data_IF_414447536680
#
_entry.id   IF_414447536680
#
_cell.length_a   1.000
_cell.length_b   1.000
_cell.length_c   1.000
_cell.angle_alpha   90.00
_cell.angle_beta   90.00
_cell.angle_gamma   90.00
#
_symmetry.space_group_name_H-M   'P 1'
#
loop_
_entity.id
_entity.type
_entity.pdbx_description
1 polymer ?
#
# COMPACT_ATOMS: atom_id res chain seq x y z
N UNK A 1 21.44 -44.04 11.98
CA UNK A 1 19.69 -43.34 11.60
C UNK A 1 19.86 -42.59 12.51
N UNK A 2 20.03 -42.63 13.66
CA UNK A 2 19.35 -40.91 14.96
C UNK A 2 20.09 -40.08 14.64
N UNK A 3 21.40 -39.86 13.72
CA UNK A 3 22.23 -38.54 13.88
C UNK A 3 21.43 -37.93 12.59
N UNK A 4 21.57 -38.86 11.85
CA UNK A 4 20.28 -37.61 10.60
C UNK A 4 19.02 -37.49 11.09
N UNK A 5 18.50 -37.98 11.83
CA UNK A 5 17.10 -37.14 12.40
C UNK A 5 17.07 -36.21 12.73
N UNK A 6 18.17 -36.18 13.72
CA UNK A 6 18.67 -35.33 14.52
C UNK A 6 19.25 -34.06 13.87
N UNK A 7 19.86 -34.26 13.09
CA UNK A 7 20.33 -33.22 12.10
C UNK A 7 18.97 -32.33 11.23
N UNK A 8 18.61 -33.37 10.76
CA UNK A 8 17.03 -32.80 9.88
C UNK A 8 15.87 -32.33 11.13
N UNK A 9 15.77 -32.47 12.12
CA UNK A 9 14.90 -31.43 12.94
C UNK A 9 15.86 -30.38 13.11
N UNK A 10 16.89 -29.95 13.66
CA UNK A 10 17.84 -28.96 13.46
C UNK A 10 18.03 -28.18 12.68
N UNK A 11 17.86 -28.76 11.08
CA UNK A 11 17.74 -27.87 9.92
C UNK A 11 16.76 -27.27 9.77
N UNK A 12 15.45 -27.65 10.23
CA UNK A 12 14.19 -27.49 10.28
C UNK A 12 13.80 -26.13 11.45
N UNK A 13 14.22 -26.37 12.72
CA UNK A 13 14.38 -25.20 13.80
C UNK A 13 15.19 -23.92 12.90
N UNK A 14 16.45 -24.37 12.42
CA UNK A 14 16.85 -23.31 11.65
C UNK A 14 16.54 -22.64 10.74
N UNK A 15 15.33 -23.29 9.74
CA UNK A 15 14.98 -22.98 8.87
C UNK A 15 13.48 -21.83 9.40
N UNK A 16 12.95 -22.68 10.28
CA UNK A 16 11.70 -21.69 10.50
C UNK A 16 12.43 -20.50 11.05
N UNK A 17 13.27 -20.34 12.19
CA UNK A 17 14.15 -19.24 12.75
C UNK A 17 14.42 -18.03 11.45
N UNK A 18 14.55 -18.79 10.88
CA UNK A 18 15.08 -17.50 9.36
C UNK A 18 13.68 -16.91 8.75
N UNK A 19 12.76 -18.01 8.33
CA UNK A 19 11.53 -17.88 8.05
C UNK A 19 11.14 -16.58 8.81
N UNK A 20 11.12 -17.03 9.91
CA UNK A 20 10.11 -15.86 11.05
C UNK A 20 11.58 -14.84 11.43
N UNK A 21 12.48 -14.73 11.10
CA UNK A 21 13.34 -13.40 11.38
C UNK A 21 13.27 -12.56 10.28
N UNK A 22 13.04 -13.07 8.71
CA UNK A 22 12.58 -12.69 7.49
C UNK A 22 11.22 -11.73 7.44
N UNK A 23 10.24 -12.36 7.90
CA UNK A 23 8.58 -12.47 7.81
C UNK A 23 9.05 -11.15 8.98
N UNK A 24 10.06 -10.68 10.19
CA UNK A 24 9.79 -10.16 11.02
C UNK A 24 10.41 -8.60 10.64
N UNK A 25 11.41 -8.98 9.98
CA UNK A 25 12.23 -8.13 8.87
C UNK A 25 11.36 -6.95 7.65
N UNK A 26 10.90 -7.77 6.59
CA UNK A 26 9.49 -7.24 5.70
C UNK A 26 8.75 -6.84 6.43
N UNK A 27 7.96 -6.92 7.62
CA UNK A 27 6.97 -6.37 8.17
C UNK A 27 7.51 -4.75 8.97
N UNK A 28 8.87 -5.22 9.28
CA UNK A 28 9.17 -3.67 10.20
C UNK A 28 9.79 -2.96 8.65
N UNK A 29 10.04 -3.07 7.55
CA UNK A 29 10.39 -2.34 6.31
C UNK A 29 9.18 -2.01 6.16
N UNK A 30 8.06 -2.56 5.89
CA UNK A 30 6.50 -2.41 5.55
C UNK A 30 5.89 -1.43 6.17
N UNK A 31 6.17 -1.63 7.19
CA UNK A 31 5.36 -0.59 8.49
C UNK A 31 6.09 0.96 8.94
N UNK A 32 7.19 1.06 8.44
CA UNK A 32 7.67 2.09 8.33
C UNK A 32 7.56 2.89 7.13
N UNK A 33 7.47 2.64 5.92
CA UNK A 33 6.81 2.93 4.80
C UNK A 33 5.21 3.32 5.07
N UNK A 34 4.41 2.59 5.32
CA UNK A 34 3.37 2.48 5.57
C UNK A 34 2.77 3.57 6.70
N UNK A 35 2.93 3.91 7.96
CA UNK A 35 3.35 4.91 8.91
C UNK A 35 3.18 6.85 7.64
N UNK A 36 4.57 6.82 7.24
CA UNK A 36 4.76 7.64 6.49
C UNK A 36 3.68 8.17 5.44
N UNK A 37 3.38 7.03 4.47
CA UNK A 37 1.89 6.92 3.89
C UNK A 37 0.71 7.81 4.28
N UNK A 38 0.83 7.22 5.67
CA UNK A 38 -0.88 7.29 6.47
C UNK A 38 -0.76 8.84 6.87
N UNK A 39 0.23 9.60 7.27
CA UNK A 39 0.49 10.91 7.64
C UNK A 39 0.61 11.79 6.31
N UNK A 40 1.33 11.59 5.39
CA UNK A 40 1.46 12.24 4.29
C UNK A 40 -0.42 11.99 3.37
N UNK A 41 -1.17 11.20 3.82
CA UNK A 41 -2.63 10.85 3.51
C UNK A 41 -3.63 11.57 4.43
N UNK A 42 -3.18 12.20 5.40
CA UNK A 42 -4.17 12.50 6.19
C UNK A 42 -3.74 14.00 6.09
N UNK A 43 -2.47 14.41 6.16
CA UNK A 43 -2.30 15.70 5.54
C UNK A 43 -3.09 16.28 4.03
N UNK A 44 -3.12 14.74 3.56
CA UNK A 44 -4.27 15.59 2.16
C UNK A 44 -5.66 15.37 2.51
N UNK A 45 -5.54 15.11 3.39
CA UNK A 45 -7.30 14.73 3.48
C UNK A 45 -7.41 16.28 4.75
N UNK A 46 -6.82 16.80 4.98
CA UNK A 46 -6.76 18.20 6.08
C UNK A 46 -6.89 19.29 4.88
N UNK A 47 -6.46 18.97 3.68
CA UNK A 47 -6.24 19.89 2.88
C UNK A 47 -7.86 20.29 1.88
N UNK A 48 -8.28 21.24 1.57
CA UNK A 48 -9.79 21.80 0.71
C UNK A 48 -9.40 21.14 -0.40
N UNK A 49 -9.89 20.44 -1.09
CA UNK A 49 -10.06 19.79 -2.43
C UNK A 49 -9.64 20.46 -3.17
N UNK A 50 -10.03 21.55 -3.33
CA UNK A 50 -9.73 22.71 -4.42
C UNK A 50 -7.33 22.93 -3.93
N UNK A 51 -6.98 22.83 -3.20
CA UNK A 51 -5.89 23.33 -2.76
C UNK A 51 -5.34 21.81 -3.16
N UNK A 52 -6.01 20.77 -2.80
CA UNK A 52 -5.46 18.72 -3.25
C UNK A 52 -5.06 18.82 -4.56
N UNK A 53 -6.31 19.09 -5.20
CA UNK A 53 -6.88 18.47 -6.17
C UNK A 53 -5.04 18.52 -7.37
N UNK A 54 -4.88 20.29 -7.58
CA UNK A 54 -3.62 20.05 -8.16
C UNK A 54 -2.43 19.67 -8.10
N UNK A 55 -2.30 19.62 -6.95
CA UNK A 55 -1.04 18.18 -6.47
C UNK A 55 -1.10 16.99 -7.06
N UNK A 56 -2.89 16.66 -6.98
CA UNK A 56 -2.84 15.17 -7.49
C UNK A 56 -2.38 15.01 -9.30
N UNK A 57 -3.04 16.40 -9.96
CA UNK A 57 -3.16 16.85 -11.45
C UNK A 57 -1.39 16.11 -11.52
N UNK A 58 -0.33 16.96 -10.74
CA UNK A 58 1.34 16.47 -11.21
C UNK A 58 1.35 15.46 -10.46
N UNK A 59 0.32 14.47 -9.83
CA UNK A 59 1.00 13.28 -9.64
C UNK A 59 1.00 12.00 -10.23
N UNK A 60 1.91 11.06 -10.31
CA UNK A 60 1.95 9.75 -11.42
C UNK A 60 0.46 9.51 -10.81
N UNK A 61 -0.38 8.68 -11.83
CA UNK A 61 -1.53 8.06 -11.29
C UNK A 61 -1.69 7.17 -10.75
N UNK A 62 -0.51 6.00 -10.58
CA UNK A 62 0.13 4.87 -9.97
C UNK A 62 0.40 5.39 -8.12
N UNK A 63 0.54 6.38 -7.63
CA UNK A 63 0.83 7.17 -6.45
C UNK A 63 -0.54 7.72 -5.76
N UNK A 64 -0.95 8.26 -6.95
CA UNK A 64 -2.38 9.27 -6.68
C UNK A 64 -3.40 7.96 -6.23
N UNK A 65 -3.21 6.91 -6.98
CA UNK A 65 -4.83 5.75 -6.67
C UNK A 65 -4.18 5.22 -5.49
N UNK A 66 -2.62 5.17 -4.98
CA UNK A 66 -2.33 4.49 -3.45
C UNK A 66 -3.21 5.77 -2.50
N UNK A 67 -2.83 6.74 -2.56
CA UNK A 67 -3.25 7.66 -1.64
C UNK A 67 -4.93 7.54 -2.01
N UNK A 68 -5.66 7.97 -2.46
CA UNK A 68 -7.36 7.95 -3.15
C UNK A 68 -7.63 6.34 -2.05
N UNK A 69 -7.08 5.51 -2.21
CA UNK A 69 -7.22 3.81 -1.70
C UNK A 69 -7.22 4.03 -0.61
N UNK A 70 -6.55 4.85 0.33
CA UNK A 70 -6.44 4.91 1.92
C UNK A 70 -6.98 6.34 2.60
N UNK A 71 -7.27 7.03 1.68
CA UNK A 71 -8.66 8.05 2.34
C UNK A 71 -9.92 7.78 2.20
N UNK A 72 -10.75 8.84 3.33
CA UNK A 72 -11.81 8.45 3.07
C UNK A 72 -12.55 8.77 1.49
N UNK A 73 -13.62 8.14 1.71
CA UNK A 73 -14.47 8.64 0.63
C UNK A 73 -14.93 10.20 0.00
N UNK A 74 -15.29 10.81 1.01
CA UNK A 74 -15.26 12.18 1.07
C UNK A 74 -14.31 12.84 0.15
N UNK A 75 -13.41 13.03 1.47
CA UNK A 75 -11.96 13.41 0.79
C UNK A 75 -11.68 13.31 -0.99
N UNK A 76 -11.53 12.03 -1.29
CA UNK A 76 -11.12 11.20 -2.25
C UNK A 76 -11.97 11.79 -3.18
N UNK A 77 -13.29 11.52 -3.20
CA UNK A 77 -14.34 12.47 -4.39
C UNK A 77 -13.85 13.58 -4.29
N UNK A 78 -14.12 14.33 -3.29
CA UNK A 78 -13.55 16.05 -3.80
C UNK A 78 -12.43 15.85 -4.65
N UNK A 79 -11.05 15.50 -3.84
CA UNK A 79 -9.58 15.29 -4.77
C UNK A 79 -10.45 15.15 -6.62
N UNK A 80 -11.01 13.93 -6.63
CA UNK A 80 -11.20 13.12 -7.91
C UNK A 80 -12.23 14.66 -8.35
N UNK A 81 -13.26 15.38 -8.27
CA UNK A 81 -14.14 16.30 -8.87
C UNK A 81 -12.90 17.22 -9.14
N UNK A 82 -11.44 17.42 -8.52
CA UNK A 82 -11.06 18.57 -9.10
C UNK A 82 -9.71 18.26 -10.10
N UNK A 83 -9.92 17.04 -10.60
CA UNK A 83 -8.66 16.67 -11.50
C UNK A 83 -9.51 16.69 -12.74
N UNK A 84 -8.28 17.03 -14.08
CA UNK A 84 -9.06 16.54 -15.30
C UNK A 84 -9.62 15.16 -15.51
N UNK A 85 -10.21 15.19 -16.77
CA UNK A 85 -11.09 14.19 -16.88
C UNK A 85 -10.23 13.12 -17.12
N UNK A 86 -8.85 13.01 -18.08
CA UNK A 86 -8.28 12.02 -18.29
C UNK A 86 -7.59 11.76 -17.39
N UNK A 87 -7.01 12.12 -16.21
CA UNK A 87 -6.44 12.17 -14.90
C UNK A 87 -7.65 11.21 -14.12
N UNK A 88 -8.71 11.37 -13.82
CA UNK A 88 -9.51 10.84 -12.84
C UNK A 88 -9.17 9.62 -13.89
N UNK A 89 -9.92 9.49 -15.22
CA UNK A 89 -10.06 7.96 -15.61
C UNK A 89 -8.74 7.10 -15.33
N UNK A 90 -7.63 7.76 -15.74
CA UNK A 90 -6.49 6.98 -15.44
C UNK A 90 -6.26 6.76 -13.60
N UNK A 91 -6.70 6.82 -13.44
CA UNK A 91 -6.33 6.80 -11.16
C UNK A 91 -7.55 5.73 -11.48
N UNK A 92 -8.93 5.95 -11.29
CA UNK A 92 -9.92 5.28 -11.82
C UNK A 92 -9.73 3.37 -11.82
N UNK A 93 -9.10 3.42 -13.36
CA UNK A 93 -8.32 2.31 -13.86
C UNK A 93 -7.50 1.72 -13.08
N UNK A 94 -6.90 2.24 -12.39
CA UNK A 94 -5.74 1.63 -11.29
C UNK A 94 -6.41 1.41 -10.46
N UNK A 95 -7.12 2.18 -9.51
CA UNK A 95 -7.79 1.99 -8.35
C UNK A 95 -9.07 0.26 -8.47
N UNK A 96 -9.57 -0.08 -9.35
CA UNK A 96 -10.25 -0.92 -10.34
C UNK A 96 -9.29 -2.01 -10.38
N UNK A 97 -7.97 -1.89 -10.81
CA UNK A 97 -6.81 -3.08 -11.27
C UNK A 97 -6.21 -3.71 -10.11
N UNK A 98 -6.18 -2.75 -8.84
CA UNK A 98 -5.86 -3.32 -7.43
C UNK A 98 -6.77 -3.82 -6.85
N UNK A 99 -8.03 -3.82 -6.90
CA UNK A 99 -8.98 -4.33 -6.35
C UNK A 99 -9.74 -6.04 -7.41
N UNK A 100 -9.33 -5.72 -8.81
CA UNK A 100 -9.24 -7.17 -9.74
C UNK A 100 -8.18 -8.44 -9.25
N UNK A 101 -6.60 -7.47 -8.56
CA UNK A 101 -5.81 -8.36 -7.68
C UNK A 101 -5.91 -9.10 -6.81
N UNK A 102 -6.84 -8.39 -5.57
CA UNK A 102 -7.06 -8.76 -4.49
C UNK A 102 -7.98 -10.17 -4.63
N UNK A 103 -7.13 -11.25 -3.18
CA UNK A 103 -7.86 -12.43 -3.27
C UNK A 103 -8.94 -12.80 -3.38
N UNK A 104 -10.02 -13.50 -4.14
CA UNK A 104 -11.39 -13.81 -3.94
C UNK A 104 -11.93 -14.50 -2.87
N UNK A 105 -12.82 -14.22 -2.17
CA UNK A 105 -12.67 -15.18 -1.29
C UNK A 105 -13.78 -16.37 -1.80
#
# INVERSE_FOLDING_TARGET
>A
MEKSEADILLNLERLEAAEAKLAETIHNVSGASEKDLMRLTEVYESMKAKDSAPLFEKMSAEFAAGFLAKMSPTSAAGIMAGLSSEKAYAVSVILAGRNANAPKR
#
